data_IF_381281365613
#
_entry.id   IF_381281365613
#
_cell.length_a   1.000
_cell.length_b   1.000
_cell.length_c   1.000
_cell.angle_alpha   90.00
_cell.angle_beta   90.00
_cell.angle_gamma   90.00
#
_symmetry.space_group_name_H-M   'P 1'
#
loop_
_entity.id
_entity.type
_entity.pdbx_description
1 polymer ?
#
# COMPACT_ATOMS: atom_id res chain seq x y z
N UNK A 1 -15.16 -24.22 -10.93
CA UNK A 1 -15.33 -23.97 -9.84
C UNK A 1 -14.17 -24.15 -9.49
N UNK A 2 -13.31 -25.68 -9.80
CA UNK A 2 -11.75 -25.15 -9.36
C UNK A 2 -11.14 -24.33 -10.30
N UNK A 3 -10.95 -24.23 -11.21
CA UNK A 3 -10.16 -22.82 -11.69
C UNK A 3 -10.74 -21.33 -11.00
N UNK A 4 -11.59 -21.34 -10.46
CA UNK A 4 -12.04 -19.92 -9.51
C UNK A 4 -11.24 -19.98 -7.91
N UNK A 5 -11.75 -20.54 -7.98
CA UNK A 5 -11.26 -21.23 -6.15
C UNK A 5 -9.73 -20.71 -6.47
N UNK A 6 -9.22 -21.49 -7.44
CA UNK A 6 -7.51 -21.11 -7.86
C UNK A 6 -7.13 -20.06 -7.75
N UNK A 7 -7.83 -19.26 -8.85
CA UNK A 7 -7.44 -18.19 -8.76
C UNK A 7 -7.50 -17.50 -7.71
N UNK A 8 -8.71 -17.16 -6.65
CA UNK A 8 -9.00 -16.16 -5.94
C UNK A 8 -8.11 -17.09 -4.71
N UNK A 9 -7.61 -17.64 -4.49
CA UNK A 9 -6.47 -18.29 -3.40
C UNK A 9 -5.30 -17.64 -3.84
N UNK A 10 -4.90 -17.32 -4.96
CA UNK A 10 -3.53 -16.55 -5.74
C UNK A 10 -3.69 -15.35 -5.63
N UNK A 11 -4.34 -14.90 -5.43
CA UNK A 11 -5.07 -13.10 -4.99
C UNK A 11 -4.86 -12.85 -3.84
N UNK A 12 -5.29 -13.96 -3.11
CA UNK A 12 -5.28 -13.99 -1.31
C UNK A 12 -3.63 -13.51 -1.31
N UNK A 13 -2.72 -14.53 -1.25
CA UNK A 13 -1.51 -15.18 -1.24
C UNK A 13 -0.61 -13.80 -1.93
N UNK A 14 -0.93 -13.47 -2.44
CA UNK A 14 -0.60 -11.94 -3.54
C UNK A 14 -0.63 -10.37 -2.95
N UNK A 15 -1.84 -10.94 -1.75
CA UNK A 15 -2.92 -9.46 -1.35
C UNK A 15 -1.46 -9.59 0.49
N UNK A 16 -1.49 -10.46 0.83
CA UNK A 16 -0.84 -11.02 2.18
C UNK A 16 0.70 -10.90 2.06
N UNK A 17 1.61 -10.75 0.90
CA UNK A 17 2.39 -10.76 0.41
C UNK A 17 2.64 -8.70 0.03
N UNK A 18 1.53 -8.32 -0.57
CA UNK A 18 1.84 -7.33 -0.67
C UNK A 18 1.46 -6.30 0.36
N UNK A 19 0.32 -6.99 1.78
CA UNK A 19 0.69 -5.91 3.14
C UNK A 19 1.91 -6.14 3.77
N UNK A 20 2.63 -7.18 3.56
CA UNK A 20 3.64 -7.08 4.44
C UNK A 20 4.95 -6.87 3.83
N UNK A 21 5.08 -6.46 2.61
CA UNK A 21 5.77 -5.97 2.22
C UNK A 21 5.86 -4.25 2.31
N UNK A 22 5.07 -3.58 2.33
CA UNK A 22 4.80 -2.33 2.47
C UNK A 22 4.34 -2.06 4.02
N UNK A 23 4.41 -2.86 5.17
CA UNK A 23 4.75 -2.49 6.14
C UNK A 23 6.04 -2.86 6.56
N UNK A 24 6.70 -3.94 6.00
CA UNK A 24 8.29 -3.90 6.41
C UNK A 24 8.90 -2.70 5.92
N UNK A 25 8.40 -2.03 4.33
CA UNK A 25 8.88 -0.60 4.05
C UNK A 25 8.60 0.78 5.07
N UNK A 26 7.83 0.47 5.61
CA UNK A 26 7.06 1.71 6.38
C UNK A 26 7.51 1.57 7.90
N UNK A 27 8.15 0.41 8.36
CA UNK A 27 8.99 0.00 9.67
C UNK A 27 10.31 0.45 9.28
N UNK A 28 11.15 0.64 8.15
CA UNK A 28 12.44 0.91 7.80
C UNK A 28 12.20 2.04 7.39
N UNK A 29 11.25 3.03 7.15
CA UNK A 29 11.26 4.71 7.07
C UNK A 29 10.66 5.01 8.24
N UNK A 30 10.30 4.30 9.67
CA UNK A 30 10.60 4.90 11.26
C UNK A 30 11.84 4.78 11.72
N UNK A 31 12.08 3.61 11.35
CA UNK A 31 13.68 2.90 11.86
C UNK A 31 14.74 4.72 11.23
N UNK A 32 14.62 5.00 9.84
CA UNK A 32 15.67 5.85 9.39
C UNK A 32 15.16 7.10 10.02
N UNK A 33 14.13 7.34 9.98
CA UNK A 33 14.11 8.77 11.26
C UNK A 33 14.22 8.69 12.56
N UNK A 34 14.32 7.46 13.00
CA UNK A 34 15.01 7.36 14.48
C UNK A 34 16.61 7.42 14.42
N UNK A 35 17.60 7.08 12.98
CA UNK A 35 18.84 7.23 13.37
C UNK A 35 19.63 8.24 12.36
N UNK A 36 19.09 9.57 12.58
CA UNK A 36 18.94 10.69 12.05
C UNK A 36 19.63 11.05 13.14
N UNK A 37 20.08 10.79 14.23
CA UNK A 37 20.68 11.09 15.55
C UNK A 37 22.20 10.44 15.64
N UNK A 38 22.64 9.98 14.51
CA UNK A 38 24.19 9.22 14.61
C UNK A 38 24.61 8.81 13.42
N UNK A 39 24.21 9.00 12.55
CA UNK A 39 24.72 8.91 11.07
C UNK A 39 24.76 10.20 10.16
N UNK A 40 25.37 10.33 9.46
CA UNK A 40 25.99 11.69 8.57
C UNK A 40 24.53 11.55 7.51
N UNK A 41 24.14 12.94 7.85
CA UNK A 41 22.63 13.74 7.27
C UNK A 41 22.43 13.26 6.07
N UNK A 42 23.72 13.39 4.63
CA UNK A 42 24.16 13.04 3.42
C UNK A 42 23.54 11.78 2.87
N UNK A 43 23.84 11.06 3.46
CA UNK A 43 23.35 9.63 3.50
C UNK A 43 22.21 9.05 3.50
N UNK A 44 21.84 9.53 4.98
CA UNK A 44 20.64 9.00 5.56
C UNK A 44 19.42 10.09 4.82
N UNK A 45 19.59 10.72 3.83
CA UNK A 45 18.47 11.25 2.94
C UNK A 45 19.08 10.78 1.77
N UNK A 46 19.76 10.13 0.98
CA UNK A 46 19.59 9.17 0.16
C UNK A 46 18.82 8.27 0.44
N UNK A 47 19.14 7.29 1.31
CA UNK A 47 18.42 6.46 1.70
C UNK A 47 16.75 6.33 1.83
N UNK A 48 16.49 7.86 2.62
CA UNK A 48 15.36 8.08 2.88
C UNK A 48 14.67 8.04 1.70
N UNK A 49 15.31 9.06 0.84
CA UNK A 49 14.87 8.66 -0.58
C UNK A 49 14.35 7.24 -1.46
N UNK A 50 15.18 6.94 -1.48
CA UNK A 50 15.09 5.32 -1.75
C UNK A 50 14.04 4.86 -1.24
N UNK A 51 13.99 4.58 -0.06
CA UNK A 51 12.80 3.83 0.96
C UNK A 51 11.42 4.45 0.53
N UNK A 52 11.79 5.70 0.63
CA UNK A 52 10.06 6.18 0.11
C UNK A 52 9.57 6.15 -1.93
N UNK A 53 10.69 6.31 -2.22
CA UNK A 53 9.86 5.46 -3.79
C UNK A 53 9.66 4.03 -3.81
N UNK A 54 10.57 2.80 -2.65
CA UNK A 54 9.79 2.09 -2.69
C UNK A 54 8.72 2.13 -1.63
N UNK A 55 8.23 2.61 -0.76
CA UNK A 55 7.10 2.67 -0.47
C UNK A 55 5.58 2.79 -1.29
N UNK A 56 6.19 4.21 -2.36
CA UNK A 56 5.20 4.07 -3.67
C UNK A 56 5.28 3.24 -4.29
N UNK A 57 6.27 2.59 -4.66
CA UNK A 57 6.16 1.19 -5.84
C UNK A 57 4.93 0.25 -5.39
N UNK A 58 5.18 0.17 -4.07
CA UNK A 58 4.62 -1.25 -3.01
C UNK A 58 3.54 -0.85 -3.19
N UNK A 59 2.96 0.29 -2.74
CA UNK A 59 1.50 0.99 -2.64
C UNK A 59 0.87 0.93 -3.65
N UNK A 60 1.48 1.41 -4.89
CA UNK A 60 0.96 1.23 -6.47
C UNK A 60 0.07 -0.06 -6.71
N UNK A 61 1.58 -1.05 -6.52
CA UNK A 61 0.91 -2.23 -6.67
C UNK A 61 0.16 -2.91 -5.65
N UNK A 62 0.12 -3.23 -4.41
CA UNK A 62 -0.70 -3.50 -3.77
C UNK A 62 -2.30 -2.71 -4.10
N UNK A 63 -2.31 -1.44 -4.47
CA UNK A 63 -3.65 -0.89 -4.83
C UNK A 63 -3.91 -1.31 -6.46
N UNK A 64 -2.79 -1.51 -7.13
CA UNK A 64 -3.60 -2.10 -8.80
C UNK A 64 -4.24 -3.67 -8.37
N UNK A 65 -3.42 -4.72 -7.29
CA UNK A 65 -4.18 -6.02 -6.88
C UNK A 65 -5.69 -5.79 -6.20
N UNK A 66 -5.54 -4.70 -5.33
CA UNK A 66 -7.44 -5.03 -5.05
C UNK A 66 -8.05 -4.25 -6.14
N UNK A 67 -7.50 -3.41 -7.12
CA UNK A 67 -8.39 -3.13 -7.80
C UNK A 67 -8.72 -4.04 -9.02
N UNK A 68 -7.75 -5.15 -9.39
CA UNK A 68 -7.99 -6.02 -10.13
C UNK A 68 -8.56 -7.79 -9.47
N UNK A 69 -8.35 -7.63 -8.06
CA UNK A 69 -9.29 -8.37 -6.76
C UNK A 69 -11.02 -7.94 -7.39
N UNK A 70 -11.16 -6.57 -7.36
CA UNK A 70 -12.64 -6.08 -7.59
C UNK A 70 -12.86 -5.79 -8.95
N UNK A 71 -11.98 -6.03 -9.87
CA UNK A 71 -12.62 -6.46 -11.23
C UNK A 71 -12.64 -7.63 -11.74
N UNK A 72 -12.87 -8.78 -10.69
CA UNK A 72 -12.75 -10.17 -11.02
C UNK A 72 -13.79 -10.46 -10.16
N UNK A 73 -14.59 -9.62 -9.12
CA UNK A 73 -15.74 -9.95 -8.68
C UNK A 73 -14.99 -10.81 -7.18
N UNK A 74 -14.00 -10.62 -6.31
CA UNK A 74 -13.35 -11.08 -5.42
C UNK A 74 -13.81 -10.38 -4.55
N UNK A 75 -13.55 -9.15 -4.33
CA UNK A 75 -14.34 -8.14 -3.53
C UNK A 75 -14.94 -7.12 -3.97
N UNK A 76 -15.60 -6.29 -2.70
CA UNK A 76 -15.91 -5.33 -3.00
C UNK A 76 -15.08 -3.80 -2.28
N UNK A 77 -15.14 -3.13 -2.41
CA UNK A 77 -14.70 -1.05 -1.10
C UNK A 77 -15.56 -0.34 -1.46
N UNK A 78 -15.55 -0.06 -0.19
CA UNK A 78 -16.13 1.52 -0.24
C UNK A 78 -15.52 2.42 -1.05
N UNK A 79 -16.15 4.03 -1.08
CA UNK A 79 -15.96 4.89 -2.04
C UNK A 79 -14.68 5.45 -1.57
N UNK A 80 -14.55 5.86 -0.11
CA UNK A 80 -13.12 6.08 0.15
C UNK A 80 -11.75 5.39 -0.31
N UNK A 81 -11.85 3.74 0.18
CA UNK A 81 -10.98 2.81 -0.16
C UNK A 81 -10.76 3.00 -1.94
N UNK A 82 -11.79 3.57 -2.50
CA UNK A 82 -11.91 3.29 -3.87
C UNK A 82 -10.82 4.85 -4.98
N UNK A 83 -11.27 5.99 -3.57
CA UNK A 83 -10.59 7.10 -3.45
C UNK A 83 -8.99 7.24 -3.94
N UNK A 84 -8.28 6.41 -2.59
CA UNK A 84 -7.30 6.30 -1.88
C UNK A 84 -6.44 5.35 -2.89
N UNK A 85 -6.94 4.13 -3.68
CA UNK A 85 -6.43 3.90 -4.62
C UNK A 85 -6.06 4.32 -5.98
N UNK A 86 -7.16 4.91 -6.04
CA UNK A 86 -7.13 6.18 -7.60
C UNK A 86 -5.87 7.05 -7.46
N UNK A 87 -5.90 7.82 -6.17
CA UNK A 87 -5.01 8.96 -5.79
C UNK A 87 -3.88 8.01 -6.01
N UNK A 88 -3.47 7.25 -5.29
CA UNK A 88 -2.14 6.34 -5.58
C UNK A 88 -1.41 6.04 -6.97
N UNK A 89 -2.67 5.26 -7.77
CA UNK A 89 -2.60 4.59 -9.03
C UNK A 89 -2.25 6.07 -9.88
N UNK A 90 -2.80 7.01 -9.94
CA UNK A 90 -2.81 8.10 -10.47
C UNK A 90 -1.72 9.24 -9.91
N UNK A 91 -1.15 8.83 -9.31
CA UNK A 91 -0.27 9.88 -8.93
C UNK A 91 1.13 10.54 -9.46
N UNK A 92 1.33 11.52 -9.53
CA UNK A 92 2.47 11.95 -10.52
C UNK A 92 3.83 12.10 -9.76
N UNK A 93 3.42 12.40 -8.62
CA UNK A 93 4.62 12.82 -7.14
C UNK A 93 3.74 12.51 -5.89
N UNK A 94 4.48 11.17 -5.22
CA UNK A 94 4.55 10.53 -4.05
C UNK A 94 5.39 11.28 -3.06
N UNK A 95 4.82 11.71 -1.76
CA UNK A 95 5.27 12.58 -0.56
C UNK A 95 4.71 11.65 0.24
N UNK A 96 6.02 11.41 1.82
CA UNK A 96 5.93 10.96 2.88
C UNK A 96 6.36 11.50 4.08
N UNK A 97 5.43 12.35 4.82
CA UNK A 97 6.13 13.20 5.63
C UNK A 97 5.80 13.11 7.51
N UNK A 98 6.43 12.30 8.21
CA UNK A 98 5.81 12.12 9.63
C UNK A 98 4.16 11.46 9.68
N UNK A 99 4.49 10.41 8.85
CA UNK A 99 3.64 9.27 8.44
C UNK A 99 2.56 9.16 8.25
N UNK A 100 2.61 10.84 7.11
CA UNK A 100 0.75 11.07 6.25
C UNK A 100 2.00 10.94 4.59
N UNK A 101 0.77 10.42 3.95
CA UNK A 101 1.00 10.24 2.43
C UNK A 101 0.09 11.06 1.83
N UNK A 102 0.73 11.85 0.97
CA UNK A 102 0.43 12.50 0.11
C UNK A 102 0.64 12.51 -1.28
N UNK A 103 -0.50 12.56 -1.93
CA UNK A 103 -0.39 12.47 -3.51
C UNK A 103 -0.69 13.62 -4.53
N UNK A 104 -0.33 13.77 -5.52
CA UNK A 104 -0.73 14.82 -6.30
C UNK A 104 -0.82 14.47 -7.71
N UNK A 105 -1.75 14.36 -8.14
CA UNK A 105 -2.22 13.85 -9.59
C UNK A 105 -2.63 15.40 -10.22
N UNK A 106 -3.63 14.54 -11.43
CA UNK A 106 -4.37 16.39 -12.21
C UNK A 106 -5.44 16.68 -11.27
N UNK A 107 -5.62 15.98 -10.02
CA UNK A 107 -7.06 16.54 -9.73
C UNK A 107 -6.34 17.15 -8.14
N UNK A 108 -5.39 17.23 -8.07
CA UNK A 108 -4.42 18.20 -7.17
C UNK A 108 -4.07 17.63 -6.18
N UNK A 109 -3.75 18.35 -5.04
CA UNK A 109 -3.33 18.01 -3.84
C UNK A 109 -4.24 16.67 -3.19
N UNK A 110 -4.29 15.55 -2.88
CA UNK A 110 -4.92 14.42 -2.17
C UNK A 110 -4.12 13.39 -1.22
N UNK A 111 -4.82 13.51 0.65
CA UNK A 111 -4.32 12.99 0.99
C UNK A 111 -4.75 11.57 0.96
N UNK A 112 -4.00 10.85 1.67
CA UNK A 112 -3.81 8.98 1.61
C UNK A 112 -3.90 8.74 3.00
N UNK A 113 -4.98 7.98 3.42
CA UNK A 113 -5.37 6.62 4.86
C UNK A 113 -4.70 5.39 4.66
N UNK A 114 -3.34 5.81 4.89
CA UNK A 114 -2.14 4.09 4.85
C UNK A 114 -2.86 3.00 5.86
N UNK A 115 -3.28 3.44 7.02
CA UNK A 115 -4.11 2.40 7.90
C UNK A 115 -5.34 2.01 7.68
N UNK A 116 -5.99 2.82 7.02
CA UNK A 116 -7.36 1.94 6.53
C UNK A 116 -7.24 1.41 5.23
N UNK A 117 -6.25 1.45 4.36
CA UNK A 117 -5.93 1.35 3.03
C UNK A 117 -5.77 -0.26 3.66
N UNK A 118 -4.88 -0.73 4.54
CA UNK A 118 -3.90 -1.89 4.70
C UNK A 118 -5.07 -2.30 6.10
N UNK A 119 -5.84 -1.83 6.50
CA UNK A 119 -6.68 -2.57 7.38
C UNK A 119 -7.85 -2.94 6.70
N UNK A 120 -8.44 -2.32 5.35
CA UNK A 120 -9.19 -3.03 4.47
C UNK A 120 -8.47 -4.09 3.95
N UNK A 121 -7.49 -4.09 3.45
CA UNK A 121 -6.55 -5.67 3.08
C UNK A 121 -6.42 -6.85 4.09
N UNK A 122 -6.30 -6.65 4.95
CA UNK A 122 -5.77 -7.06 6.30
C UNK A 122 -8.08 -8.28 6.63
N UNK A 123 -8.75 -7.44 6.59
CA UNK A 123 -9.92 -7.76 7.09
C UNK A 123 -10.41 -8.39 5.65
N UNK A 124 -9.39 -8.43 4.08
CA UNK A 124 -9.96 -9.29 3.18
C UNK A 124 -9.32 -10.65 3.68
N UNK A 125 -8.63 -10.77 4.30
CA UNK A 125 -7.99 -12.24 4.70
C UNK A 125 -8.06 -12.73 5.64
N UNK A 126 -9.13 -11.53 6.70
CA UNK A 126 -9.59 -12.65 8.03
C UNK A 126 -10.63 -13.24 7.61
N UNK A 127 -11.79 -12.77 6.44
CA UNK A 127 -12.89 -12.84 5.90
C UNK A 127 -12.70 -14.56 5.43
N UNK A 128 -11.62 -14.91 5.03
CA UNK A 128 -11.21 -16.31 4.17
C UNK A 128 -10.81 -17.11 5.05
N UNK A 129 -10.11 -16.35 6.03
CA UNK A 129 -9.40 -17.90 7.39
C UNK A 129 -10.76 -18.57 7.92
N UNK A 130 -12.53 -17.75 8.02
CA UNK A 130 -13.24 -17.64 8.44
C UNK A 130 -13.69 -19.22 8.01
N UNK A 131 -14.01 -19.81 6.70
CA UNK A 131 -14.45 -20.49 5.93
C UNK A 131 -13.64 -21.88 5.55
N UNK A 132 -12.69 -21.83 6.34
CA UNK A 132 -12.37 -23.59 6.78
C UNK A 132 -11.98 -23.66 8.24
#
# INVERSE_FOLDING_TARGET
MASRDVKEHVYLEALEDAITNVEMIENHLERLSDENKVVAMHILRKDRIKTILSLELALSTYCILLRKMQENHFITYPDAIRVDINSIIHSNRFEYYDDEIIVYSARGREDVDLDHLLDFGRSILQSMNQQD
#
